data_IF_993275311062
#
_entry.id   IF_993275311062
#
_cell.length_a   1.000
_cell.length_b   1.000
_cell.length_c   1.000
_cell.angle_alpha   90.00
_cell.angle_beta   90.00
_cell.angle_gamma   90.00
#
_symmetry.space_group_name_H-M   'P 1'
#
loop_
_entity.id
_entity.type
_entity.pdbx_description
1 polymer ?
#
# COMPACT_ATOMS: atom_id res chain seq x y z
N UNK A 1 9.58 2.23 -4.99
CA UNK A 1 10.69 2.90 -4.52
C UNK A 1 11.22 4.17 -5.01
N UNK A 2 10.83 5.11 -4.08
CA UNK A 2 11.53 6.38 -5.17
C UNK A 2 13.15 6.21 -4.96
N UNK A 3 13.99 5.98 -6.45
CA UNK A 3 15.37 6.37 -6.27
C UNK A 3 16.20 7.27 -6.55
N UNK A 4 17.19 7.46 -6.14
CA UNK A 4 18.27 8.69 -6.12
C UNK A 4 17.32 10.04 -5.29
N UNK A 5 16.65 10.32 -4.23
CA UNK A 5 16.21 11.37 -3.90
C UNK A 5 16.83 11.33 -2.34
N UNK A 6 17.76 12.62 -1.98
CA UNK A 6 18.54 12.55 -1.06
C UNK A 6 17.60 13.76 -0.15
N UNK A 7 16.62 13.37 0.22
CA UNK A 7 15.88 13.78 1.23
C UNK A 7 15.09 13.16 2.53
N UNK A 8 15.47 14.10 3.83
CA UNK A 8 14.90 13.47 4.79
C UNK A 8 13.77 13.84 4.83
N UNK A 9 12.95 12.55 5.26
CA UNK A 9 11.51 12.66 5.96
C UNK A 9 11.05 13.56 6.04
N UNK A 10 10.22 14.33 6.34
CA UNK A 10 9.73 15.25 7.67
C UNK A 10 8.01 15.12 7.95
N UNK A 11 7.91 15.31 9.16
CA UNK A 11 6.21 15.00 9.46
C UNK A 11 5.70 16.31 8.96
N UNK A 12 4.29 16.36 8.02
CA UNK A 12 3.65 16.83 7.42
C UNK A 12 1.78 16.96 7.89
N UNK A 13 1.77 15.67 8.75
CA UNK A 13 0.60 15.68 9.75
C UNK A 13 0.67 14.88 10.53
N UNK A 14 -0.03 14.84 11.53
CA UNK A 14 -0.07 14.24 12.66
C UNK A 14 -1.72 14.06 13.58
N UNK A 15 -1.58 12.47 13.55
CA UNK A 15 -3.23 12.31 14.34
C UNK A 15 -2.80 11.14 15.33
N UNK A 16 -3.12 11.54 16.79
CA UNK A 16 -3.23 11.05 18.12
C UNK A 16 -4.95 10.85 18.44
N UNK A 17 -5.00 9.37 18.73
CA UNK A 17 -6.41 9.03 19.32
C UNK A 17 -6.31 8.08 19.48
N UNK A 18 -7.31 7.59 20.41
CA UNK A 18 -7.65 5.74 21.01
C UNK A 18 -7.54 5.28 19.77
N UNK A 19 -8.14 5.23 18.59
CA UNK A 19 -8.76 4.32 17.83
C UNK A 19 -8.18 4.78 16.45
N UNK A 20 -8.23 4.26 15.54
CA UNK A 20 -7.93 4.47 14.11
C UNK A 20 -8.71 6.15 13.82
N UNK A 21 -8.47 7.11 12.98
CA UNK A 21 -9.60 8.08 12.38
C UNK A 21 -11.22 7.66 12.13
N UNK A 22 -11.66 7.80 12.58
CA UNK A 22 -13.04 7.25 12.15
C UNK A 22 -13.50 7.52 10.53
N UNK A 23 -13.07 8.53 10.23
CA UNK A 23 -13.71 9.46 8.93
C UNK A 23 -12.44 9.80 8.29
N UNK A 24 -11.72 8.98 7.43
CA UNK A 24 -11.11 9.29 6.35
C UNK A 24 -11.14 10.54 5.50
N UNK A 25 -12.08 10.93 5.05
CA UNK A 25 -12.42 12.34 4.50
C UNK A 25 -11.67 13.40 5.94
N UNK A 26 -12.18 13.47 6.56
CA UNK A 26 -11.97 14.14 7.65
C UNK A 26 -10.65 14.37 7.91
N UNK A 27 -9.81 13.24 8.25
CA UNK A 27 -8.14 12.72 8.35
C UNK A 27 -7.38 13.39 7.56
N UNK A 28 -7.82 13.30 6.00
CA UNK A 28 -7.19 13.57 4.81
C UNK A 28 -7.54 15.14 4.22
N UNK A 29 -8.53 15.99 4.46
CA UNK A 29 -9.10 16.83 4.42
C UNK A 29 -8.34 18.07 4.07
N UNK A 30 -7.33 18.57 5.27
CA UNK A 30 -6.76 19.45 5.25
C UNK A 30 -5.06 19.36 4.11
N UNK A 31 -4.86 18.50 4.04
CA UNK A 31 -3.90 17.80 3.20
C UNK A 31 -4.13 17.59 1.75
N UNK A 32 -5.75 17.35 1.45
CA UNK A 32 -5.72 17.18 0.31
C UNK A 32 -6.56 18.52 -0.77
N UNK A 33 -6.61 20.08 0.57
CA UNK A 33 -7.10 20.83 0.21
C UNK A 33 -5.81 21.77 -0.19
N UNK A 34 -4.56 21.59 0.97
CA UNK A 34 -3.13 22.47 0.22
C UNK A 34 -2.72 21.88 -0.95
N UNK A 35 -2.86 20.17 -1.33
CA UNK A 35 -2.26 19.27 -1.94
C UNK A 35 -3.32 19.96 -3.29
N UNK A 36 -4.55 20.13 -3.55
CA UNK A 36 -5.41 20.58 -4.44
C UNK A 36 -4.66 22.08 -4.97
N UNK A 37 -4.40 22.97 -3.88
CA UNK A 37 -4.25 24.37 -4.19
C UNK A 37 -2.74 24.74 -4.58
N UNK A 38 -1.91 23.84 -4.32
CA UNK A 38 -0.47 23.72 -4.75
C UNK A 38 -0.16 22.68 -6.61
N UNK A 39 -0.97 21.97 -6.36
CA UNK A 39 -1.25 21.57 -7.50
C UNK A 39 -1.34 22.37 -8.36
N UNK A 40 -2.81 23.04 -8.14
CA UNK A 40 -3.44 24.22 -9.63
C UNK A 40 -3.03 25.10 -9.53
N UNK A 41 -2.78 25.71 -8.51
CA UNK A 41 -2.32 26.99 -9.18
C UNK A 41 -0.79 27.35 -8.81
N UNK A 42 0.10 26.05 -8.13
CA UNK A 42 0.96 25.80 -7.95
C UNK A 42 1.99 26.93 -6.91
N UNK A 43 3.00 27.55 -6.58
CA UNK A 43 3.69 28.36 -5.42
C UNK A 43 4.72 29.39 -5.92
N UNK A 44 5.31 30.21 -5.65
CA UNK A 44 6.32 31.11 -6.38
C UNK A 44 7.25 31.02 -5.61
N UNK A 45 8.74 30.44 -6.03
CA UNK A 45 9.93 29.96 -5.23
C UNK A 45 11.14 30.78 -6.09
N UNK A 46 11.56 32.02 -5.96
CA UNK A 46 13.32 32.63 -6.63
C UNK A 46 12.33 33.16 -7.60
N UNK A 47 11.34 33.66 -7.48
CA UNK A 47 10.53 34.91 -8.86
C UNK A 47 10.27 33.67 -9.66
N UNK A 48 10.39 32.03 -9.34
CA UNK A 48 9.72 31.04 -10.37
C UNK A 48 8.64 30.53 -10.17
N UNK A 49 7.41 30.21 -11.13
CA UNK A 49 6.43 29.68 -10.23
C UNK A 49 6.48 27.80 -10.91
N UNK A 50 6.26 26.97 -9.69
CA UNK A 50 6.22 25.77 -9.68
C UNK A 50 5.23 24.87 -9.30
N UNK A 51 4.87 23.58 -10.05
CA UNK A 51 3.26 22.96 -9.35
C UNK A 51 4.24 21.76 -8.70
N UNK A 52 3.42 21.15 -7.72
CA UNK A 52 3.50 20.12 -6.66
C UNK A 52 3.20 18.85 -7.64
N UNK A 53 3.09 17.88 -7.83
CA UNK A 53 2.65 16.35 -8.33
C UNK A 53 3.06 15.70 -7.19
N UNK A 54 1.93 14.76 -6.84
CA UNK A 54 2.28 13.61 -6.09
C UNK A 54 2.80 12.82 -6.73
N UNK A 55 3.45 12.20 -6.77
CA UNK A 55 4.68 10.86 -7.04
C UNK A 55 3.78 9.50 -6.49
N UNK A 56 3.06 9.29 -5.12
CA UNK A 56 3.28 7.56 -4.67
C UNK A 56 2.62 8.21 -3.14
N UNK A 57 1.78 7.47 -3.15
CA UNK A 57 1.20 7.52 -1.26
C UNK A 57 1.77 6.15 -1.34
N UNK A 58 2.43 5.84 -0.18
CA UNK A 58 3.41 4.87 0.35
C UNK A 58 2.81 4.29 1.77
N UNK A 59 2.20 3.06 2.01
CA UNK A 59 1.73 3.08 3.20
C UNK A 59 1.66 1.58 3.06
N UNK A 60 1.53 0.49 4.44
CA UNK A 60 1.62 -0.96 4.70
C UNK A 60 -0.31 -1.30 4.38
N UNK A 61 -0.16 -2.28 4.39
CA UNK A 61 -1.41 -2.88 3.68
C UNK A 61 -2.80 -2.31 4.29
N UNK A 62 -3.03 -2.41 5.71
CA UNK A 62 -3.93 -1.82 6.75
C UNK A 62 -4.20 -0.07 6.31
N UNK A 63 -3.54 0.55 6.31
CA UNK A 63 -3.59 2.15 6.26
C UNK A 63 -3.52 2.18 4.58
N UNK A 64 -3.54 1.44 3.23
CA UNK A 64 -3.45 1.75 2.15
C UNK A 64 -5.39 1.24 2.01
N UNK A 65 -5.34 0.07 3.03
CA UNK A 65 -6.97 -0.03 2.46
C UNK A 65 -7.99 1.07 3.45
N UNK A 66 -7.25 1.34 4.39
CA UNK A 66 -8.10 2.66 5.22
C UNK A 66 -8.23 3.67 4.27
N UNK A 67 -7.45 4.32 3.60
CA UNK A 67 -7.07 5.37 2.96
C UNK A 67 -7.60 5.43 1.62
N UNK A 68 -7.40 4.52 0.99
CA UNK A 68 -8.23 3.74 -0.20
C UNK A 68 -9.77 4.01 -0.20
N UNK A 69 -10.43 3.77 1.21
CA UNK A 69 -11.14 3.26 1.26
C UNK A 69 -12.26 1.83 0.26
N UNK A 70 -11.18 1.15 0.85
CA UNK A 70 -11.58 -0.40 0.35
C UNK A 70 -11.61 -1.32 0.99
N UNK A 71 -11.85 -2.36 0.76
CA UNK A 71 -11.62 -3.81 1.76
C UNK A 71 -10.60 -4.48 1.66
N UNK A 72 -9.99 -4.64 3.02
CA UNK A 72 -8.73 -5.41 3.12
C UNK A 72 -8.42 -6.39 2.86
N UNK A 73 -7.03 -6.81 2.90
CA UNK A 73 -6.65 -8.05 2.02
C UNK A 73 -7.23 -9.56 3.20
N UNK A 74 -7.99 -8.98 4.22
CA UNK A 74 -8.87 -10.27 4.47
C UNK A 74 -9.94 -10.59 3.74
N UNK A 75 -10.99 -9.78 2.99
CA UNK A 75 -11.51 -9.92 2.72
C UNK A 75 -11.59 -10.56 1.19
N UNK A 76 -12.66 -10.93 0.81
CA UNK A 76 -13.18 -11.82 -0.38
C UNK A 76 -12.77 -11.09 -1.59
N UNK A 77 -12.86 -9.68 -1.42
CA UNK A 77 -12.91 -8.64 -2.41
C UNK A 77 -11.40 -7.79 -1.86
N UNK A 78 -10.56 -7.84 -1.42
CA UNK A 78 -9.48 -7.76 -0.87
C UNK A 78 -8.28 -7.32 -1.32
N UNK A 79 -8.19 -8.02 -2.76
CA UNK A 79 -6.86 -8.40 -3.51
C UNK A 79 -6.80 -6.34 -3.93
N UNK A 80 -5.51 -6.04 -3.98
CA UNK A 80 -5.10 -4.45 -4.21
C UNK A 80 -5.03 -4.34 -5.38
N UNK A 81 -4.88 -5.46 -6.20
CA UNK A 81 -4.17 -5.02 -8.31
C UNK A 81 -5.07 -6.18 -9.18
N UNK A 82 -5.85 -6.96 -8.60
CA UNK A 82 -6.88 -7.72 -9.35
C UNK A 82 -7.82 -8.17 -9.06
N UNK A 83 -9.06 -7.84 -10.10
CA UNK A 83 -10.36 -8.15 -9.82
C UNK A 83 -10.64 -9.37 -9.93
N UNK A 84 -10.40 -10.01 -8.81
CA UNK A 84 -10.74 -11.43 -8.37
C UNK A 84 -11.91 -11.55 -7.09
N UNK A 85 -12.01 -12.67 -6.81
CA UNK A 85 -12.88 -13.29 -5.60
C UNK A 85 -11.80 -13.71 -4.79
N UNK A 86 -11.46 -13.72 -3.61
CA UNK A 86 -10.08 -14.40 -3.07
C UNK A 86 -11.02 -15.70 -2.32
N UNK A 87 -10.02 -16.32 -2.01
CA UNK A 87 -10.56 -17.70 -1.70
C UNK A 87 -10.40 -18.53 0.10
N UNK A 88 -11.14 -19.01 0.74
CA UNK A 88 -10.53 -19.46 2.36
C UNK A 88 -9.67 -20.25 2.21
N UNK A 89 -8.62 -20.19 1.93
CA UNK A 89 -7.65 -21.87 2.61
C UNK A 89 -6.96 -21.65 3.61
N UNK A 90 -7.74 -21.42 5.28
CA UNK A 90 -6.90 -21.47 6.62
C UNK A 90 -6.79 -19.96 6.81
N UNK A 91 -6.93 -19.27 5.65
CA UNK A 91 -7.24 -18.05 5.68
C UNK A 91 -7.18 -17.13 3.90
N UNK A 92 -7.64 -15.85 4.23
CA UNK A 92 -7.80 -15.52 3.16
C UNK A 92 -6.75 -15.45 1.53
N UNK A 93 -6.99 -16.04 0.63
CA UNK A 93 -6.26 -16.09 -0.73
C UNK A 93 -6.72 -15.93 -1.95
N UNK A 94 -5.93 -15.00 -2.73
CA UNK A 94 -5.94 -14.51 -3.97
C UNK A 94 -5.33 -15.29 -5.35
N UNK A 95 -6.17 -16.89 -5.20
CA UNK A 95 -5.12 -17.96 -6.54
C UNK A 95 -5.71 -17.91 -7.96
N UNK A 96 -6.21 -17.08 -8.24
CA UNK A 96 -6.38 -16.57 -9.56
C UNK A 96 -5.48 -15.77 -10.36
N UNK A 97 -4.19 -16.44 -11.31
CA UNK A 97 -3.50 -16.32 -12.26
C UNK A 97 -3.87 -15.27 -13.27
N UNK A 98 -4.96 -15.12 -14.08
CA UNK A 98 -5.47 -14.60 -14.95
C UNK A 98 -6.37 -13.22 -14.97
N UNK A 99 -6.21 -13.24 -13.83
CA UNK A 99 -7.78 -12.36 -12.96
C UNK A 99 -7.39 -10.67 -13.80
N UNK A 100 -8.49 -10.03 -14.05
CA UNK A 100 -8.11 -8.82 -14.56
C UNK A 100 -7.62 -7.63 -14.06
N UNK A 101 -6.65 -6.80 -14.15
CA UNK A 101 -5.64 -5.95 -13.97
C UNK A 101 -6.27 -4.90 -13.38
N UNK A 102 -6.48 -4.53 -12.14
CA UNK A 102 -7.19 -3.18 -11.55
C UNK A 102 -6.32 -1.88 -12.28
N UNK A 103 -7.09 -0.92 -12.62
CA UNK A 103 -6.98 0.18 -13.60
C UNK A 103 -7.09 1.65 -12.56
N UNK A 104 -6.48 2.43 -12.64
CA UNK A 104 -7.26 3.68 -11.89
C UNK A 104 -8.79 4.46 -12.41
N UNK A 105 -8.68 3.75 -13.79
CA UNK A 105 -10.03 3.95 -14.51
C UNK A 105 -10.97 2.83 -13.55
N UNK A 106 -10.64 1.81 -13.68
CA UNK A 106 -11.70 0.54 -13.14
C UNK A 106 -11.76 0.74 -11.69
N UNK A 107 -10.79 1.56 -10.82
CA UNK A 107 -11.35 2.26 -9.58
C UNK A 107 -11.90 3.36 -9.88
N UNK A 108 -12.12 4.35 -10.28
CA UNK A 108 -12.60 5.34 -10.16
C UNK A 108 -13.97 5.19 -10.56
N UNK A 109 -14.16 4.03 -11.61
CA UNK A 109 -15.81 3.56 -11.99
C UNK A 109 -16.28 2.77 -10.68
N UNK A 110 -15.54 2.28 -10.39
CA UNK A 110 -16.30 1.13 -8.79
C UNK A 110 -16.46 0.23 -9.70
N UNK A 111 -15.73 -0.16 -10.49
CA UNK A 111 -16.19 -1.87 -11.45
C UNK A 111 -16.21 -3.13 -10.91
N UNK A 112 -16.00 -3.30 -9.57
CA UNK A 112 -15.67 -4.35 -8.91
C UNK A 112 -16.37 -3.75 -7.47
N UNK A 113 -17.94 -3.76 -7.41
CA UNK A 113 -18.07 -2.98 -6.40
C UNK A 113 -18.20 -3.84 -5.19
N UNK A 114 -17.61 -4.64 -4.92
CA UNK A 114 -17.46 -5.88 -3.35
C UNK A 114 -16.08 -5.27 -3.52
N UNK A 115 -15.10 -4.34 -4.20
CA UNK A 115 -13.98 -3.88 -3.23
C UNK A 115 -14.22 -3.00 -2.40
N UNK A 116 -14.88 -2.13 -3.09
CA UNK A 116 -14.88 -0.46 -2.58
C UNK A 116 -16.28 -0.54 -0.75
N UNK A 117 -15.82 0.28 0.09
CA UNK A 117 -16.60 0.39 0.97
C UNK A 117 -17.10 1.86 1.30
N UNK A 118 -16.24 2.87 0.41
CA UNK A 118 -16.81 4.33 -0.02
C UNK A 118 -15.49 5.13 -0.45
N UNK A 119 -15.96 6.47 -0.83
CA UNK A 119 -15.14 7.18 -1.68
C UNK A 119 -13.62 7.23 -1.11
N UNK A 120 -12.86 7.40 -1.40
CA UNK A 120 -11.53 8.26 -1.03
C UNK A 120 -11.37 9.47 -1.24
N UNK A 121 -10.88 10.55 -0.53
CA UNK A 121 -10.76 11.81 -0.71
C UNK A 121 -9.68 12.07 -1.75
N UNK A 122 -8.58 11.32 -2.23
CA UNK A 122 -7.71 11.45 -2.90
C UNK A 122 -8.37 11.03 -4.78
N UNK A 123 -9.59 10.63 -4.76
CA UNK A 123 -10.22 10.46 -6.23
C UNK A 123 -10.32 12.02 -6.28
N UNK A 124 -10.82 13.06 -5.44
CA UNK A 124 -11.26 14.32 -5.76
C UNK A 124 -9.90 14.82 -6.75
N UNK A 125 -8.72 14.70 -5.85
CA UNK A 125 -7.37 15.34 -6.25
C UNK A 125 -6.71 14.02 -7.51
N UNK A 126 -7.18 13.54 -8.14
CA UNK A 126 -6.91 13.33 -9.46
C UNK A 126 -6.13 12.19 -9.18
N UNK A 127 -5.79 11.55 -7.87
CA UNK A 127 -4.51 10.74 -7.77
C UNK A 127 -5.19 9.07 -7.80
N UNK A 128 -3.64 8.70 -8.54
CA UNK A 128 -4.03 7.22 -9.27
C UNK A 128 -4.49 6.51 -8.24
N UNK A 129 -4.96 5.78 -8.31
CA UNK A 129 -5.38 4.63 -7.11
C UNK A 129 -5.16 3.42 -6.87
N UNK A 130 -4.68 3.17 -8.03
CA UNK A 130 -3.81 2.10 -8.40
C UNK A 130 -2.45 1.95 -9.05
N UNK A 131 -2.30 3.25 -9.52
CA UNK A 131 -0.82 3.72 -10.23
C UNK A 131 -0.11 4.29 -9.05
N UNK A 132 -0.40 5.11 -7.97
CA UNK A 132 0.39 6.08 -7.36
C UNK A 132 0.51 5.31 -6.18
N UNK A 133 -0.46 4.47 -5.51
CA UNK A 133 -0.17 3.59 -4.53
C UNK A 133 0.62 2.11 -4.79
N UNK A 134 1.78 1.99 -4.60
CA UNK A 134 2.16 0.74 -5.13
C UNK A 134 2.52 -0.10 -3.43
N UNK A 135 2.43 -1.12 -3.46
CA UNK A 135 2.94 -2.06 -2.71
C UNK A 135 4.14 -1.75 -1.68
N UNK A 136 3.82 -1.83 -0.58
CA UNK A 136 5.20 -1.70 0.50
C UNK A 136 6.05 -3.34 0.19
N UNK A 137 7.07 -3.41 -0.44
CA UNK A 137 7.99 -4.03 -0.01
C UNK A 137 8.86 -4.99 1.17
N UNK A 138 8.38 -4.03 1.96
CA UNK A 138 9.43 -4.24 3.28
C UNK A 138 8.07 -5.14 4.07
N UNK A 139 7.02 -4.55 4.16
CA UNK A 139 5.81 -5.45 4.77
C UNK A 139 5.64 -6.40 4.13
N UNK A 140 5.46 -6.48 2.48
CA UNK A 140 4.61 -7.71 1.71
C UNK A 140 5.75 -9.15 1.71
N UNK A 141 7.19 -8.36 1.23
CA UNK A 141 7.77 -9.15 0.56
C UNK A 141 9.10 -9.66 1.82
N UNK A 142 9.62 -8.71 2.69
CA UNK A 142 10.94 -9.13 3.31
C UNK A 142 9.93 -9.58 5.08
N UNK A 143 9.34 -9.09 5.36
CA UNK A 143 8.33 -9.55 6.79
C UNK A 143 7.00 -10.36 6.18
N UNK A 144 6.69 -10.28 5.00
CA UNK A 144 5.68 -11.26 4.94
C UNK A 144 6.12 -12.05 4.30
N UNK A 145 6.52 -12.36 3.42
CA UNK A 145 6.87 -13.72 1.99
C UNK A 145 8.75 -14.56 3.19
N UNK A 146 9.34 -13.51 2.72
CA UNK A 146 10.80 -14.06 3.39
C UNK A 146 11.07 -14.59 4.73
N UNK A 147 10.48 -13.61 5.73
CA UNK A 147 10.11 -14.00 7.26
C UNK A 147 9.35 -15.39 6.95
N UNK A 148 8.72 -15.58 6.44
CA UNK A 148 7.83 -16.92 6.40
C UNK A 148 8.29 -18.43 5.99
N UNK A 149 9.39 -17.94 4.56
CA UNK A 149 9.86 -19.07 4.34
C UNK A 149 11.55 -18.96 5.29
N UNK A 150 12.32 -17.83 5.72
CA UNK A 150 13.12 -17.99 6.84
C UNK A 150 12.79 -19.15 7.58
N UNK A 151 11.47 -19.04 8.27
CA UNK A 151 10.77 -19.50 9.34
C UNK A 151 10.58 -20.92 9.01
N UNK A 152 10.19 -21.36 8.18
CA UNK A 152 9.86 -22.62 7.28
C UNK A 152 11.32 -23.38 7.40
N UNK A 153 12.13 -22.45 7.05
CA UNK A 153 13.56 -23.38 6.78
C UNK A 153 14.12 -23.22 8.02
N UNK A 154 14.21 -23.17 9.21
CA UNK A 154 14.82 -23.16 10.58
C UNK A 154 14.12 -23.77 11.33
N UNK A 155 12.60 -23.46 11.14
CA UNK A 155 11.66 -24.25 12.39
C UNK A 155 10.66 -24.99 12.06
N UNK A 156 10.43 -25.47 10.49
CA UNK A 156 9.90 -25.60 10.11
C UNK A 156 9.61 -27.57 10.29
N UNK A 157 8.81 -28.01 9.64
CA UNK A 157 8.59 -29.77 9.10
C UNK A 157 10.10 -30.38 8.90
N UNK A 158 10.74 -31.24 9.52
CA UNK A 158 11.68 -32.03 9.32
C UNK A 158 12.06 -32.05 7.62
N UNK A 159 10.96 -32.49 7.10
CA UNK A 159 11.37 -32.48 5.39
C UNK A 159 11.64 -31.08 4.62
N UNK A 160 11.19 -29.59 5.45
CA UNK A 160 11.73 -28.51 4.66
C UNK A 160 12.73 -27.68 5.80
N UNK A 161 13.26 -28.86 6.75
CA UNK A 161 13.81 -27.97 7.69
C UNK A 161 15.60 -27.99 7.04
N UNK A 162 16.28 -27.06 7.04
CA UNK A 162 17.55 -26.61 6.91
C UNK A 162 18.68 -27.32 8.10
N UNK A 163 19.59 -27.85 8.11
CA UNK A 163 20.23 -28.58 9.45
C UNK A 163 21.36 -27.47 9.63
N UNK A 164 21.46 -26.88 11.31
CA UNK A 164 21.52 -26.22 11.87
C UNK A 164 23.58 -25.48 10.84
N UNK A 165 24.27 -26.35 10.60
CA UNK A 165 25.50 -26.08 10.14
C UNK A 165 25.80 -25.76 9.01
N UNK A 166 24.26 -25.59 8.23
CA UNK A 166 24.06 -24.62 7.02
C UNK A 166 23.56 -23.37 6.90
N UNK A 167 23.04 -23.50 8.18
CA UNK A 167 22.59 -22.04 8.19
C UNK A 167 23.54 -21.23 8.96
N UNK A 168 24.48 -21.76 9.53
CA UNK A 168 25.82 -21.03 10.28
C UNK A 168 26.28 -20.48 8.99
N UNK A 169 26.53 -21.53 8.23
CA UNK A 169 27.66 -21.14 7.35
C UNK A 169 27.15 -19.94 6.10
N UNK A 170 25.64 -20.14 6.10
CA UNK A 170 24.85 -18.40 5.17
C UNK A 170 25.00 -17.78 6.38
N UNK A 171 25.00 -17.47 7.38
CA UNK A 171 24.94 -16.35 8.15
C UNK A 171 26.21 -15.93 8.06
N UNK A 172 27.54 -16.76 7.71
CA UNK A 172 28.86 -16.19 8.43
C UNK A 172 29.13 -15.47 6.49
N UNK A 173 28.53 -16.34 5.61
CA UNK A 173 28.67 -15.50 4.23
C UNK A 173 28.64 -14.38 3.86
N UNK A 174 27.48 -13.11 5.00
CA UNK A 174 27.03 -12.11 4.88
C UNK A 174 27.64 -11.07 5.82
#
# INVERSE_FOLDING_TARGET
MIRNVNCEPFVIGLYSGVKKPSNVCEYLSRFIDEYNLLHTNGFELESKRWNIKMHSVICDTPARAFVKCVKSHSGYHGCDKCEQRGSWMGKMTYPEMNANLRTDHSFRRKSDEGHHIGDSPFLEARIGMVSNFPLDYMHLVCLGVMKRILLMWIKGPLCSRVGPRVVDAISDAF
#
